data_IF_417481526263
#
_entry.id   IF_417481526263
#
_cell.length_a   1.000
_cell.length_b   1.000
_cell.length_c   1.000
_cell.angle_alpha   90.00
_cell.angle_beta   90.00
_cell.angle_gamma   90.00
#
_symmetry.space_group_name_H-M   'P 1'
#
loop_
_entity.id
_entity.type
_entity.pdbx_description
1 polymer ?
#
# COMPACT_ATOMS: atom_id res chain seq x y z
N UNK A 1 -18.04 10.86 6.43
CA UNK A 1 -19.17 9.99 5.78
C UNK A 1 -18.55 8.62 6.19
N UNK A 2 -19.26 8.16 7.48
CA UNK A 2 -19.30 6.69 7.89
C UNK A 2 -20.23 5.94 7.41
N UNK A 3 -19.49 5.33 6.27
CA UNK A 3 -20.19 4.41 5.78
C UNK A 3 -20.27 3.22 6.84
N UNK A 4 -21.38 2.70 7.39
CA UNK A 4 -21.33 1.80 8.20
C UNK A 4 -22.00 0.59 7.64
N UNK A 5 -21.33 -0.14 6.85
CA UNK A 5 -22.01 -0.90 6.10
C UNK A 5 -21.97 -2.26 6.54
N UNK A 6 -22.94 -3.17 6.89
CA UNK A 6 -22.70 -4.51 7.33
C UNK A 6 -21.58 -5.39 6.61
N UNK A 7 -20.34 -5.66 7.13
CA UNK A 7 -19.55 -6.52 6.89
C UNK A 7 -19.86 -7.56 5.62
N UNK A 8 -21.06 -7.89 5.81
CA UNK A 8 -21.88 -9.03 4.07
C UNK A 8 -21.78 -8.26 3.17
N UNK A 9 -22.33 -7.17 3.51
CA UNK A 9 -22.59 -6.09 1.75
C UNK A 9 -21.35 -5.65 1.66
N UNK A 10 -20.35 -5.41 2.17
CA UNK A 10 -19.10 -4.67 1.53
C UNK A 10 -19.17 -6.02 1.26
N UNK A 11 -18.19 -7.53 1.74
CA UNK A 11 -17.70 -8.77 0.72
C UNK A 11 -18.75 -8.83 -0.35
N UNK A 12 -20.19 -8.71 -0.55
CA UNK A 12 -20.49 -9.41 -1.54
C UNK A 12 -20.56 -7.89 -2.63
N UNK A 13 -20.18 -6.55 -2.02
CA UNK A 13 -20.15 -5.72 -3.02
C UNK A 13 -18.17 -5.76 -3.68
N UNK A 14 -17.26 -6.43 -2.95
CA UNK A 14 -16.03 -6.68 -3.37
C UNK A 14 -16.28 -7.92 -4.50
N UNK A 15 -16.68 -9.35 -3.90
CA UNK A 15 -17.22 -10.24 -5.00
C UNK A 15 -17.83 -9.76 -6.40
N UNK A 16 -18.90 -9.24 -6.59
CA UNK A 16 -20.08 -9.04 -7.30
C UNK A 16 -19.64 -7.88 -8.31
N UNK A 17 -18.78 -6.56 -7.53
CA UNK A 17 -18.31 -5.19 -8.44
C UNK A 17 -16.77 -5.28 -8.70
N UNK A 18 -16.25 -5.21 -7.53
CA UNK A 18 -14.58 -4.86 -7.74
C UNK A 18 -13.82 -5.80 -8.31
N UNK A 19 -13.56 -7.01 -7.89
CA UNK A 19 -12.99 -8.13 -8.10
C UNK A 19 -13.35 -8.77 -10.20
N UNK A 20 -14.30 -8.76 -10.38
CA UNK A 20 -14.78 -8.66 -11.70
C UNK A 20 -13.91 -7.52 -12.80
N UNK A 21 -14.40 -6.32 -12.11
CA UNK A 21 -13.78 -4.98 -12.92
C UNK A 21 -11.82 -4.89 -12.62
N UNK A 22 -11.69 -5.72 -11.71
CA UNK A 22 -9.94 -5.97 -11.79
C UNK A 22 -9.57 -7.32 -13.05
N UNK A 23 -10.38 -8.53 -12.57
CA UNK A 23 -10.17 -9.19 -13.78
C UNK A 23 -10.43 -9.03 -15.34
N UNK A 24 -11.33 -8.16 -15.29
CA UNK A 24 -12.05 -7.80 -16.75
C UNK A 24 -11.37 -6.72 -17.10
N UNK A 25 -10.51 -5.46 -16.42
CA UNK A 25 -10.20 -4.36 -16.75
C UNK A 25 -9.08 -3.83 -16.73
N UNK A 26 -8.43 -4.28 -15.65
CA UNK A 26 -7.60 -3.45 -14.98
C UNK A 26 -6.35 -4.57 -15.00
N UNK A 27 -6.17 -5.62 -14.54
CA UNK A 27 -5.45 -7.04 -15.00
C UNK A 27 -4.97 -7.36 -16.53
N UNK A 28 -5.81 -7.19 -17.10
CA UNK A 28 -5.20 -7.42 -18.83
C UNK A 28 -4.46 -6.09 -19.23
N UNK A 29 -4.72 -4.68 -19.10
CA UNK A 29 -4.20 -4.18 -19.31
C UNK A 29 -3.30 -2.93 -18.24
N UNK A 30 -2.86 -4.21 -17.13
CA UNK A 30 -1.74 -3.45 -16.66
C UNK A 30 -0.05 -4.40 -16.40
N UNK A 31 0.66 -3.01 -16.69
CA UNK A 31 1.66 -3.43 -16.65
C UNK A 31 2.71 -2.87 -15.89
N UNK A 32 3.75 -3.16 -14.89
CA UNK A 32 5.10 -2.46 -14.25
C UNK A 32 5.26 -1.52 -15.45
N UNK A 33 5.68 -0.21 -14.15
CA UNK A 33 5.72 0.55 -15.59
C UNK A 33 7.63 1.49 -15.05
N UNK A 34 8.63 1.52 -15.65
CA UNK A 34 9.94 1.80 -15.70
C UNK A 34 9.94 3.25 -15.21
N UNK A 35 9.80 3.57 -16.34
CA UNK A 35 8.98 5.79 -16.10
C UNK A 35 8.41 5.88 -14.81
N UNK A 36 7.39 5.30 -14.57
CA UNK A 36 6.76 5.68 -12.79
C UNK A 36 7.36 5.15 -12.03
N UNK A 37 8.36 4.46 -12.04
CA UNK A 37 9.38 3.95 -11.14
C UNK A 37 10.31 4.96 -11.16
N UNK A 38 10.85 5.34 -11.92
CA UNK A 38 12.15 6.55 -12.42
C UNK A 38 11.21 7.99 -11.62
N UNK A 39 9.90 8.16 -12.09
CA UNK A 39 9.89 9.42 -11.51
C UNK A 39 9.28 9.53 -10.44
N UNK A 40 9.03 8.18 -9.48
CA UNK A 40 9.09 8.19 -7.92
C UNK A 40 10.14 8.54 -7.20
N UNK A 41 11.50 7.85 -8.14
CA UNK A 41 12.92 7.90 -7.95
C UNK A 41 13.13 9.33 -7.30
N UNK A 42 13.14 9.90 -8.49
CA UNK A 42 13.20 11.47 -8.97
C UNK A 42 12.32 12.11 -7.36
N UNK A 43 11.27 11.70 -7.45
CA UNK A 43 10.59 12.80 -6.27
C UNK A 43 10.75 12.85 -4.95
N UNK A 44 11.15 11.08 -4.88
CA UNK A 44 11.85 10.85 -3.66
C UNK A 44 13.28 11.08 -3.30
N UNK A 45 14.21 12.09 -4.54
CA UNK A 45 15.54 12.65 -4.69
C UNK A 45 15.05 14.14 -3.93
N UNK A 46 14.48 14.64 -4.53
CA UNK A 46 13.20 16.33 -4.31
C UNK A 46 13.30 16.29 -3.07
N UNK A 47 12.14 15.30 -2.45
CA UNK A 47 11.44 15.42 -1.40
C UNK A 47 12.70 15.13 0.05
N UNK A 48 13.98 14.57 -0.44
CA UNK A 48 14.90 14.23 0.85
C UNK A 48 15.60 15.12 0.59
N UNK A 49 16.09 16.15 0.01
CA UNK A 49 16.62 18.27 0.19
C UNK A 49 16.19 18.89 1.17
N UNK A 50 14.70 18.33 1.38
CA UNK A 50 13.87 18.61 2.30
C UNK A 50 13.39 18.36 3.57
N UNK A 51 13.70 16.95 4.02
CA UNK A 51 13.84 16.31 5.35
C UNK A 51 13.60 14.96 5.15
N UNK A 52 12.96 14.42 6.56
CA UNK A 52 13.31 12.90 5.86
C UNK A 52 12.13 12.14 5.04
N UNK A 53 12.66 10.96 4.55
CA UNK A 53 11.33 10.49 3.26
C UNK A 53 11.25 9.00 3.93
N UNK A 54 10.12 8.55 3.59
CA UNK A 54 9.45 7.09 3.87
C UNK A 54 8.54 6.81 2.88
N UNK A 55 8.73 5.58 1.82
CA UNK A 55 7.84 4.85 1.57
C UNK A 55 7.18 3.97 2.13
N UNK A 56 5.63 4.45 1.88
CA UNK A 56 5.04 3.48 2.71
C UNK A 56 4.22 2.80 1.77
N UNK A 57 3.89 0.96 2.14
CA UNK A 57 3.03 0.67 1.39
C UNK A 57 1.49 0.25 2.20
N UNK A 58 0.76 1.21 1.62
CA UNK A 58 -0.78 0.68 2.81
C UNK A 58 -1.22 -0.62 2.68
N UNK A 59 -2.04 -1.38 3.78
CA UNK A 59 -2.77 -2.50 3.60
C UNK A 59 -3.96 -2.44 2.65
N UNK A 60 -4.55 -3.37 1.87
CA UNK A 60 -5.55 -3.42 0.82
C UNK A 60 -6.13 -4.92 1.03
N UNK A 61 -7.09 -5.03 1.08
CA UNK A 61 -7.93 -6.27 1.35
C UNK A 61 -6.91 -7.48 0.75
N UNK A 62 -7.45 -8.99 1.01
CA UNK A 62 -6.85 -10.18 0.81
C UNK A 62 -6.77 -10.49 -0.28
N UNK A 63 -7.76 -10.23 -1.24
CA UNK A 63 -8.16 -10.58 -2.71
C UNK A 63 -7.51 -9.52 -3.48
N UNK A 64 -7.85 -8.37 -3.36
CA UNK A 64 -6.90 -7.26 -4.25
C UNK A 64 -4.97 -7.64 -3.61
N UNK A 65 -5.16 -7.84 -2.48
CA UNK A 65 -3.43 -8.14 -2.48
C UNK A 65 -3.12 -9.07 -3.22
N UNK A 66 -3.76 -10.36 -3.13
CA UNK A 66 -3.47 -11.69 -4.30
C UNK A 66 -3.47 -10.94 -5.75
N UNK A 67 -4.47 -10.25 -5.94
CA UNK A 67 -4.26 -10.06 -7.27
C UNK A 67 -3.01 -9.17 -7.94
N UNK A 68 -2.99 -8.23 -6.62
CA UNK A 68 -1.53 -7.21 -6.86
C UNK A 68 -0.03 -8.06 -7.26
N UNK A 69 -0.06 -9.20 -6.20
CA UNK A 69 1.28 -9.96 -6.03
C UNK A 69 1.22 -10.66 -7.44
N UNK A 70 -0.08 -11.01 -8.12
CA UNK A 70 -0.03 -11.81 -9.36
C UNK A 70 0.63 -11.11 -10.59
N UNK A 71 0.40 -9.33 -10.45
CA UNK A 71 0.75 -8.64 -10.80
C UNK A 71 2.56 -8.07 -11.50
N UNK A 72 2.60 -8.15 -10.25
CA UNK A 72 4.03 -7.41 -9.75
C UNK A 72 4.67 -8.44 -8.64
N UNK A 73 5.23 -9.94 -8.61
CA UNK A 73 5.39 -10.29 -7.64
C UNK A 73 6.49 -10.44 -6.46
N UNK A 74 7.28 -9.76 -7.35
CA UNK A 74 8.85 -8.95 -6.40
C UNK A 74 8.26 -7.35 -6.12
N UNK A 75 7.52 -6.74 -6.31
CA UNK A 75 6.86 -5.63 -5.55
C UNK A 75 8.09 -5.31 -4.51
N UNK A 76 7.87 -5.80 -3.48
CA UNK A 76 7.95 -5.08 -1.86
C UNK A 76 9.28 -5.77 -2.31
N UNK A 77 10.41 -6.37 -2.79
CA UNK A 77 11.92 -6.74 -2.89
C UNK A 77 12.21 -5.52 -3.37
N UNK A 78 12.05 -4.99 -4.91
CA UNK A 78 12.10 -3.97 -5.75
C UNK A 78 11.83 -2.66 -4.59
N UNK A 79 11.19 -2.58 -4.15
CA UNK A 79 10.78 -1.34 -3.34
C UNK A 79 11.86 -1.50 -2.45
N UNK A 80 12.22 -2.12 -1.35
CA UNK A 80 12.73 -2.44 -0.31
C UNK A 80 14.75 -2.14 -1.09
N UNK A 81 14.33 -2.56 -2.23
CA UNK A 81 16.17 -2.26 -2.92
C UNK A 81 16.30 -0.89 -2.93
N UNK A 82 15.02 -0.30 -3.88
CA UNK A 82 15.12 1.07 -3.90
C UNK A 82 15.05 1.95 -3.29
N UNK A 83 14.31 1.76 -2.10
CA UNK A 83 14.75 2.58 -0.82
C UNK A 83 15.46 2.60 0.30
N UNK A 84 16.30 1.47 -0.19
CA UNK A 84 17.37 1.39 0.23
C UNK A 84 19.00 2.35 -0.46
N UNK A 85 18.96 1.94 -1.60
CA UNK A 85 19.71 2.63 -2.69
C UNK A 85 19.61 4.13 -2.91
N UNK A 86 18.27 4.70 -2.49
CA UNK A 86 17.66 6.38 -2.47
C UNK A 86 18.41 6.46 -0.92
N UNK A 87 18.25 5.93 -0.21
CA UNK A 87 18.45 5.83 1.91
C UNK A 87 17.79 6.19 2.17
N UNK A 88 16.30 5.44 2.01
CA UNK A 88 15.53 6.09 2.53
C UNK A 88 13.81 4.62 2.79
N UNK A 89 13.46 5.00 4.43
CA UNK A 89 12.68 3.87 4.89
C UNK A 89 11.83 3.86 4.07
N UNK A 90 11.96 2.10 3.75
CA UNK A 90 10.73 1.51 3.29
C UNK A 90 9.06 0.64 4.59
N UNK A 91 8.10 0.93 4.66
CA UNK A 91 7.42 0.51 5.66
C UNK A 91 6.20 -0.11 5.18
N UNK A 92 5.87 -1.71 5.07
CA UNK A 92 5.68 -2.36 4.78
C UNK A 92 4.12 -2.60 5.69
N UNK A 93 3.23 -2.38 5.13
CA UNK A 93 1.68 -2.80 6.01
C UNK A 93 1.34 -3.78 5.46
N UNK A 94 1.33 -4.24 3.69
CA UNK A 94 0.79 -5.52 3.13
C UNK A 94 0.12 -6.68 4.23
N UNK A 95 1.54 -7.25 4.87
CA UNK A 95 1.59 -8.09 5.63
C UNK A 95 0.67 -8.37 6.94
N UNK A 96 0.18 -6.98 6.87
CA UNK A 96 -0.69 -6.56 8.21
C UNK A 96 -2.10 -6.47 7.64
N UNK A 97 -2.29 -7.04 6.15
CA UNK A 97 -3.92 -6.57 5.44
C UNK A 97 -5.24 -7.17 6.59
N UNK A 98 -4.73 -7.85 7.14
CA UNK A 98 -5.64 -8.93 7.68
C UNK A 98 -6.38 -8.32 9.26
N UNK A 99 -5.29 -7.24 9.73
CA UNK A 99 -5.41 -6.51 10.53
C UNK A 99 -6.04 -5.28 10.27
N UNK A 100 -6.78 -4.60 8.74
CA UNK A 100 -7.44 -3.51 8.90
C UNK A 100 -8.37 -3.66 7.72
N UNK A 101 -9.63 -3.57 8.30
CA UNK A 101 -11.06 -3.36 7.29
C UNK A 101 -11.27 -2.52 6.57
N UNK A 102 -11.20 -3.01 5.11
CA UNK A 102 -11.25 -2.26 4.43
C UNK A 102 -13.09 -2.18 3.66
N UNK A 103 -13.76 -0.73 3.29
CA UNK A 103 -14.75 -0.78 2.75
C UNK A 103 -15.19 -1.23 1.27
N UNK A 104 -13.97 -1.55 0.55
CA UNK A 104 -14.33 -2.20 -0.97
C UNK A 104 -12.99 -2.95 -1.08
N UNK A 105 -12.20 -3.55 -0.35
CA UNK A 105 -10.51 -4.35 -0.70
C UNK A 105 -9.79 -3.01 -0.65
N UNK A 106 -9.96 -2.03 -1.23
CA UNK A 106 -8.74 -1.05 -1.11
C UNK A 106 -8.77 0.00 -0.13
N UNK A 107 -9.64 0.81 0.23
CA UNK A 107 -9.99 1.87 1.20
C UNK A 107 -10.21 1.48 2.21
N UNK A 108 -9.12 1.79 3.23
CA UNK A 108 -9.84 2.01 4.70
C UNK A 108 -11.04 2.79 5.22
N UNK A 109 -11.47 1.58 6.54
CA UNK A 109 -12.48 2.29 7.06
C UNK A 109 -11.65 3.56 8.37
N UNK A 110 -12.51 4.52 8.05
CA UNK A 110 -11.91 6.14 8.93
C UNK A 110 -11.18 5.25 10.31
N UNK A 111 -11.91 4.40 11.34
CA UNK A 111 -11.33 3.97 12.69
C UNK A 111 -9.90 2.95 12.27
N UNK A 112 -9.80 2.30 11.01
CA UNK A 112 -8.52 1.75 10.77
C UNK A 112 -7.43 3.20 10.45
N UNK A 113 -8.27 3.32 9.52
CA UNK A 113 -6.96 4.35 8.82
C UNK A 113 -5.98 5.11 10.21
N UNK A 114 -7.03 5.57 11.14
CA UNK A 114 -6.22 6.11 12.91
C UNK A 114 -5.28 5.02 13.27
N UNK A 115 -5.42 3.88 13.34
CA UNK A 115 -5.34 2.92 13.75
C UNK A 115 -3.68 2.65 12.87
N UNK A 116 -3.65 2.99 11.83
CA UNK A 116 -2.49 2.81 10.69
C UNK A 116 -1.42 4.08 11.33
N UNK A 117 -2.78 5.07 11.18
CA UNK A 117 -1.14 6.35 11.21
C UNK A 117 -0.69 6.15 12.55
N UNK A 118 -1.11 5.78 13.74
CA UNK A 118 -0.27 5.76 15.13
C UNK A 118 0.61 4.18 14.36
N UNK A 119 0.17 3.43 14.09
CA UNK A 119 1.58 2.11 13.52
C UNK A 119 2.20 2.70 12.65
N UNK A 120 2.18 3.78 12.10
CA UNK A 120 3.05 4.30 11.12
C UNK A 120 3.79 5.33 11.92
N UNK A 121 3.61 5.75 12.37
CA UNK A 121 4.42 6.87 13.72
C UNK A 121 5.26 6.27 14.08
N UNK A 122 4.89 5.16 14.70
CA UNK A 122 5.93 4.13 15.91
C UNK A 122 7.11 3.25 15.04
N UNK A 123 6.38 2.89 13.36
CA UNK A 123 7.30 2.33 12.41
C UNK A 123 9.13 3.67 12.25
N UNK A 124 8.49 4.42 12.16
CA UNK A 124 9.12 5.95 11.80
C UNK A 124 10.26 6.06 12.68
N UNK A 125 9.02 5.79 14.15
CA UNK A 125 10.25 6.01 15.19
C UNK A 125 11.29 5.09 15.28
N UNK A 126 10.63 3.76 15.01
CA UNK A 126 11.84 2.74 15.29
C UNK A 126 12.56 2.89 14.17
N UNK A 127 12.53 3.26 12.97
CA UNK A 127 13.58 3.44 12.01
C UNK A 127 14.59 4.38 12.23
N UNK A 128 14.20 5.44 12.67
CA UNK A 128 15.31 6.57 13.20
C UNK A 128 15.94 6.00 14.81
N UNK A 129 15.59 5.60 15.52
CA UNK A 129 16.05 5.18 16.69
C UNK A 129 17.45 4.09 15.92
N UNK A 130 17.06 3.26 15.14
CA UNK A 130 18.53 2.62 14.52
C UNK A 130 19.58 3.22 13.83
N UNK A 131 19.10 4.22 13.52
CA UNK A 131 19.77 5.37 12.34
C UNK A 131 21.17 6.04 13.59
N UNK A 132 21.20 6.24 14.47
CA UNK A 132 21.66 6.61 15.62
C UNK A 132 23.13 5.72 16.39
#
# INVERSE_FOLDING_TARGET
>A
FQMNEDSAEVLKRIHEVILPDYYDNILPNYSPSNERVESLMQLVRQLRERGDVFLVRLPVGPEISMITDSIYPNFDQDMKEWASHEGVGYINFKADSVRYRTTDGVHLYASEGSRLTLALCDSIKALKQNEQ
#
